data_IF_835858294016
#
_entry.id   IF_835858294016
#
_cell.length_a   1.000
_cell.length_b   1.000
_cell.length_c   1.000
_cell.angle_alpha   90.00
_cell.angle_beta   90.00
_cell.angle_gamma   90.00
#
_symmetry.space_group_name_H-M   'P 1'
#
loop_
_entity.id
_entity.type
_entity.pdbx_description
1 polymer ?
#
# COMPACT_ATOMS: atom_id res chain seq x y z
N UNK A 1 63.46 -3.10 -16.35
CA UNK A 1 63.05 -4.19 -16.30
C UNK A 1 63.76 -4.13 -15.26
N UNK A 2 63.06 -4.45 -14.30
CA UNK A 2 63.90 -4.66 -12.58
C UNK A 2 62.91 -5.10 -11.96
N UNK A 3 62.78 -6.10 -10.81
CA UNK A 3 62.68 -6.27 -9.48
C UNK A 3 62.20 -7.77 -8.81
N UNK A 4 62.78 -8.72 -8.33
CA UNK A 4 62.45 -9.60 -8.07
C UNK A 4 62.14 -9.92 -6.45
N UNK A 5 60.77 -10.40 -6.28
CA UNK A 5 60.98 -10.78 -4.77
C UNK A 5 62.06 -11.65 -4.51
N UNK A 6 62.46 -11.76 -2.82
CA UNK A 6 62.20 -13.07 -2.21
C UNK A 6 61.70 -12.50 -0.60
N UNK A 7 61.12 -12.99 0.08
CA UNK A 7 60.10 -13.36 1.38
C UNK A 7 61.43 -13.67 2.52
N UNK A 8 60.81 -13.05 3.67
CA UNK A 8 60.75 -13.06 5.00
C UNK A 8 62.33 -13.13 5.77
N UNK A 9 62.33 -11.88 6.58
CA UNK A 9 63.16 -12.05 7.97
C UNK A 9 62.87 -10.96 8.41
N UNK A 10 62.42 -10.09 9.88
CA UNK A 10 62.61 -9.15 10.49
C UNK A 10 61.83 -7.65 10.10
N UNK A 11 61.26 -6.84 11.21
CA UNK A 11 61.04 -6.55 12.63
C UNK A 11 59.61 -6.50 13.23
N UNK A 12 60.02 -7.36 14.43
CA UNK A 12 58.82 -7.04 15.53
C UNK A 12 59.34 -5.89 16.17
N UNK A 13 58.55 -5.10 16.66
CA UNK A 13 58.35 -3.93 17.45
C UNK A 13 56.84 -3.19 17.46
N UNK A 14 55.75 -3.00 18.86
CA UNK A 14 55.23 -2.06 18.70
C UNK A 14 53.78 -2.76 18.67
N UNK A 15 53.27 -2.58 20.08
CA UNK A 15 51.35 -2.78 19.55
C UNK A 15 50.68 -4.32 19.65
N UNK A 16 51.42 -4.99 20.78
CA UNK A 16 50.93 -5.83 21.69
C UNK A 16 50.83 -6.32 22.79
N UNK A 17 50.04 -5.48 24.02
CA UNK A 17 50.15 -5.63 25.32
C UNK A 17 48.49 -5.17 25.74
N UNK A 18 47.63 -5.44 26.38
CA UNK A 18 46.18 -5.01 26.91
C UNK A 18 45.31 -5.85 26.60
N UNK A 19 44.58 -7.06 26.59
CA UNK A 19 43.67 -7.69 26.37
C UNK A 19 43.64 -9.27 27.56
N UNK A 20 44.21 -9.41 28.26
CA UNK A 20 43.93 -10.20 29.23
C UNK A 20 44.12 -9.82 31.14
N UNK A 21 43.11 -9.49 31.01
CA UNK A 21 42.75 -8.97 32.92
C UNK A 21 40.99 -8.46 32.49
N UNK A 22 40.39 -9.26 32.83
CA UNK A 22 39.01 -8.90 34.04
C UNK A 22 37.74 -9.90 33.43
N UNK A 23 38.20 -11.47 33.84
CA UNK A 23 36.74 -11.88 34.19
C UNK A 23 36.26 -11.72 35.64
N UNK A 24 35.03 -11.68 36.18
CA UNK A 24 34.83 -11.26 37.18
C UNK A 24 34.20 -10.19 38.36
N UNK A 25 32.78 -9.83 37.86
CA UNK A 25 31.84 -9.66 39.23
C UNK A 25 30.56 -8.86 38.34
N UNK A 26 29.76 -10.19 38.52
CA UNK A 26 28.04 -9.80 39.04
C UNK A 26 27.40 -8.58 38.54
N UNK A 27 25.53 -8.60 38.63
CA UNK A 27 24.70 -9.62 38.43
C UNK A 27 23.52 -8.98 37.79
N UNK A 28 22.32 -9.81 37.52
CA UNK A 28 21.37 -9.25 37.07
C UNK A 28 20.47 -7.87 37.57
N UNK A 29 19.74 -7.41 37.10
CA UNK A 29 18.30 -6.46 36.53
C UNK A 29 18.03 -5.25 37.25
N UNK A 30 17.29 -4.53 35.88
CA UNK A 30 16.20 -3.89 36.18
C UNK A 30 15.99 -2.33 36.10
N UNK A 31 15.69 -1.92 35.04
CA UNK A 31 14.73 -0.23 34.96
C UNK A 31 15.55 0.89 35.26
N UNK A 32 16.08 1.50 34.48
CA UNK A 32 15.12 3.12 34.46
C UNK A 32 15.82 3.71 33.03
N UNK A 33 14.95 4.60 32.47
CA UNK A 33 14.75 5.20 31.67
C UNK A 33 15.53 6.51 31.28
N UNK A 34 16.32 6.67 29.66
CA UNK A 34 16.92 7.76 29.48
C UNK A 34 16.79 7.51 27.96
N UNK A 35 16.58 8.07 26.79
CA UNK A 35 16.20 9.83 26.62
C UNK A 35 17.58 9.96 25.60
N UNK A 36 17.53 9.23 24.40
CA UNK A 36 18.43 10.06 23.06
C UNK A 36 17.67 10.45 22.28
N UNK A 37 17.73 11.97 23.31
CA UNK A 37 17.16 13.00 21.83
C UNK A 37 18.35 13.49 20.67
N UNK A 38 17.73 12.77 19.70
CA UNK A 38 19.06 13.63 18.12
C UNK A 38 18.48 14.85 18.24
N UNK A 39 19.46 15.22 18.67
CA UNK A 39 19.04 17.02 18.50
C UNK A 39 19.34 17.64 16.78
N UNK A 40 17.57 18.17 16.52
CA UNK A 40 17.30 19.19 15.59
C UNK A 40 17.11 20.04 16.63
N UNK A 41 18.24 20.77 16.79
CA UNK A 41 17.52 22.13 17.16
C UNK A 41 16.69 22.74 16.06
N UNK A 42 15.14 22.57 16.66
CA UNK A 42 14.09 23.55 16.55
C UNK A 42 14.69 25.41 16.69
N UNK A 43 15.19 25.83 15.70
CA UNK A 43 15.34 27.16 14.99
C UNK A 43 13.79 27.69 15.70
N UNK A 44 13.61 28.25 16.65
CA UNK A 44 12.40 28.56 16.96
C UNK A 44 12.72 30.43 16.45
N UNK A 45 11.85 30.51 15.18
CA UNK A 45 11.90 31.85 14.43
C UNK A 45 11.49 32.84 16.00
N UNK A 46 12.34 33.59 15.64
CA UNK A 46 12.64 34.89 16.46
C UNK A 46 11.05 35.56 16.05
N UNK A 47 10.44 35.47 17.43
CA UNK A 47 9.05 36.26 17.37
C UNK A 47 9.26 38.04 16.87
N UNK A 48 9.14 38.15 15.35
CA UNK A 48 9.26 39.31 14.83
C UNK A 48 7.81 40.05 15.33
N UNK A 49 7.54 40.84 16.35
CA UNK A 49 6.60 41.35 16.83
C UNK A 49 6.00 42.22 16.18
N UNK A 50 5.43 42.00 15.07
CA UNK A 50 4.22 42.79 14.46
C UNK A 50 3.05 43.14 15.45
N UNK A 51 3.67 44.66 15.62
CA UNK A 51 2.46 45.83 16.07
C UNK A 51 1.46 46.08 15.03
N UNK A 52 0.16 45.17 15.23
CA UNK A 52 -1.11 44.92 14.54
C UNK A 52 -2.04 44.88 14.80
N UNK A 53 -3.05 45.47 15.58
CA UNK A 53 -4.19 45.25 16.14
C UNK A 53 -5.08 44.10 16.29
N UNK A 54 -5.73 44.09 17.40
CA UNK A 54 -6.55 42.77 18.39
C UNK A 54 -7.91 43.23 17.59
N UNK A 55 -7.98 42.11 17.19
CA UNK A 55 -8.82 40.98 16.91
C UNK A 55 -9.25 39.98 15.82
N UNK A 56 -9.13 38.65 16.33
CA UNK A 56 -9.32 37.30 15.39
C UNK A 56 -9.61 36.38 16.44
N UNK A 57 -9.77 35.13 16.65
CA UNK A 57 -10.10 34.09 17.16
C UNK A 57 -9.98 33.60 15.93
N UNK A 58 -8.83 33.51 15.34
CA UNK A 58 -8.19 32.81 14.19
C UNK A 58 -7.52 31.51 14.83
N UNK A 59 -8.37 30.41 14.75
CA UNK A 59 -7.60 29.12 14.95
C UNK A 59 -6.31 28.80 14.05
N UNK A 60 -5.12 28.71 13.98
CA UNK A 60 -3.92 29.40 13.49
C UNK A 60 -4.16 28.22 11.85
N UNK A 61 -4.79 28.91 10.87
CA UNK A 61 -4.65 28.04 9.43
C UNK A 61 -2.90 28.43 9.20
N UNK A 62 -2.49 27.49 9.37
CA UNK A 62 -1.28 27.59 9.07
C UNK A 62 -1.22 25.98 7.57
N UNK A 63 -0.44 26.33 6.73
CA UNK A 63 -0.98 25.16 5.48
C UNK A 63 -0.99 24.00 5.37
N UNK A 64 -1.04 23.37 6.91
CA UNK A 64 -1.05 21.96 7.44
C UNK A 64 -2.51 21.55 8.07
N UNK A 65 -3.27 21.11 7.33
CA UNK A 65 -4.34 20.30 8.37
C UNK A 65 -3.59 19.01 9.36
N UNK A 66 -4.48 18.48 10.31
CA UNK A 66 -4.23 17.45 10.98
C UNK A 66 -4.82 16.41 10.29
N UNK A 67 -4.24 15.71 10.12
CA UNK A 67 -3.77 13.94 9.50
C UNK A 67 -4.68 13.36 10.06
N UNK A 68 -6.00 12.63 9.65
CA UNK A 68 -6.88 11.39 10.47
C UNK A 68 -6.15 10.51 9.99
N UNK A 69 -5.89 9.64 10.95
CA UNK A 69 -4.93 8.24 10.61
C UNK A 69 -6.10 7.08 10.96
N UNK A 70 -7.33 7.64 10.22
CA UNK A 70 -8.69 6.24 10.83
C UNK A 70 -8.46 5.51 9.82
N UNK A 71 -8.29 5.41 8.46
CA UNK A 71 -8.14 4.71 7.28
C UNK A 71 -7.03 3.54 7.54
N UNK A 72 -5.84 4.10 8.26
CA UNK A 72 -5.09 3.08 8.06
C UNK A 72 -5.35 2.06 9.66
N UNK A 73 -5.95 2.39 10.77
CA UNK A 73 -6.46 1.78 11.35
C UNK A 73 -7.37 0.66 11.31
N UNK A 74 -8.33 1.27 10.56
CA UNK A 74 -9.12 -0.07 10.28
C UNK A 74 -8.74 -1.20 9.00
N UNK A 75 -7.98 -0.49 8.34
CA UNK A 75 -6.95 -1.92 7.45
C UNK A 75 -6.20 -2.82 8.24
N UNK A 76 -5.19 -2.41 8.98
CA UNK A 76 -4.79 -2.84 9.99
C UNK A 76 -5.76 -4.31 10.63
N UNK A 77 -6.41 -3.21 11.34
CA UNK A 77 -7.26 -4.65 12.23
C UNK A 77 -7.93 -5.60 11.49
N UNK A 78 -8.61 -5.67 10.16
CA UNK A 78 -8.60 -6.71 9.24
C UNK A 78 -7.74 -7.18 8.79
N UNK A 79 -6.71 -6.94 8.47
CA UNK A 79 -5.71 -7.89 7.87
C UNK A 79 -5.06 -9.04 9.29
N UNK A 80 -5.35 -8.35 10.57
CA UNK A 80 -4.76 -8.78 11.75
C UNK A 80 -5.77 -10.09 12.03
N UNK A 81 -7.20 -9.70 11.98
CA UNK A 81 -8.59 -10.75 11.57
C UNK A 81 -7.96 -11.44 10.52
N UNK A 82 -8.13 -11.49 9.48
CA UNK A 82 -7.55 -12.21 8.14
C UNK A 82 -6.07 -12.90 8.51
N UNK A 83 -4.97 -12.41 9.17
CA UNK A 83 -4.10 -13.35 9.08
C UNK A 83 -4.22 -14.59 10.37
N UNK A 84 -4.96 -14.01 11.68
CA UNK A 84 -5.08 -14.91 12.13
C UNK A 84 -6.12 -16.23 12.02
N UNK A 85 -7.26 -16.04 11.54
CA UNK A 85 -8.03 -16.98 11.03
C UNK A 85 -7.20 -17.71 9.72
N UNK A 86 -6.76 -17.09 8.89
CA UNK A 86 -5.70 -17.69 7.84
C UNK A 86 -4.53 -18.82 8.77
N UNK A 87 -3.95 -18.64 9.74
CA UNK A 87 -3.29 -18.90 10.58
C UNK A 87 -3.83 -20.33 11.66
N UNK A 88 -4.92 -20.39 12.07
CA UNK A 88 -5.82 -21.22 12.67
C UNK A 88 -5.94 -22.08 11.52
N UNK A 89 -6.77 -22.22 10.34
CA UNK A 89 -6.89 -22.84 9.51
C UNK A 89 -5.13 -23.53 9.40
N UNK A 90 -4.27 -23.19 8.53
CA UNK A 90 -3.45 -23.79 7.89
C UNK A 90 -2.82 -24.61 8.84
N UNK A 91 -2.54 -24.47 10.73
CA UNK A 91 -2.56 -25.16 11.75
C UNK A 91 -3.39 -26.83 11.75
N UNK A 92 -5.23 -26.65 11.47
CA UNK A 92 -5.87 -27.12 11.23
C UNK A 92 -5.67 -28.40 10.20
N UNK A 93 -5.28 -27.65 8.98
CA UNK A 93 -4.54 -28.53 7.76
C UNK A 93 -3.88 -29.39 8.08
N UNK A 94 -2.68 -28.75 8.29
CA UNK A 94 -1.17 -29.30 8.72
C UNK A 94 -1.33 -30.64 9.97
N UNK A 95 -2.43 -30.24 10.84
CA UNK A 95 -2.24 -31.54 11.51
C UNK A 95 -3.19 -32.56 10.64
N UNK A 96 -4.37 -32.20 10.05
CA UNK A 96 -5.02 -32.84 9.60
C UNK A 96 -4.43 -34.03 7.91
N UNK A 97 -2.97 -32.90 7.58
CA UNK A 97 -2.45 -33.29 6.53
C UNK A 97 -1.65 -34.46 7.24
N UNK A 98 -0.66 -34.50 8.40
CA UNK A 98 -0.36 -35.52 9.45
C UNK A 98 -0.91 -36.55 9.65
N UNK A 99 -2.15 -36.85 10.07
CA UNK A 99 -3.41 -37.76 10.78
C UNK A 99 -3.91 -38.67 9.37
N UNK A 100 -3.74 -37.84 8.00
CA UNK A 100 -4.51 -38.81 6.89
C UNK A 100 -2.93 -39.02 6.08
N UNK A 101 -1.93 -38.79 6.73
CA UNK A 101 -0.71 -39.24 5.47
C UNK A 101 -0.79 -38.80 3.67
N UNK A 102 -1.86 -37.84 3.94
CA UNK A 102 -2.29 -37.56 2.41
C UNK A 102 -1.53 -35.91 1.66
N UNK A 103 -0.86 -36.30 0.65
CA UNK A 103 0.04 -35.39 -0.05
C UNK A 103 -1.06 -34.13 -0.38
N UNK A 104 -1.98 -34.55 -0.53
CA UNK A 104 -3.06 -33.56 -1.00
C UNK A 104 -3.34 -32.36 -0.10
N UNK A 105 -3.53 -32.76 1.11
CA UNK A 105 -3.78 -31.94 2.05
C UNK A 105 -2.43 -30.83 2.41
N UNK A 106 -1.57 -31.85 2.11
CA UNK A 106 -0.28 -30.93 2.06
C UNK A 106 0.14 -29.89 0.99
N UNK A 107 -0.40 -29.73 0.18
CA UNK A 107 -0.07 -28.83 -1.07
C UNK A 107 -1.35 -27.59 -1.15
N UNK A 108 -2.50 -28.31 -0.57
CA UNK A 108 -3.06 -26.85 0.33
C UNK A 108 -2.79 -26.08 1.41
N UNK A 109 -2.27 -26.63 2.55
CA UNK A 109 -1.29 -25.70 4.01
C UNK A 109 -0.65 -25.36 3.13
N UNK A 110 0.12 -25.65 1.99
CA UNK A 110 1.18 -24.57 1.78
C UNK A 110 0.44 -23.72 0.46
N UNK A 111 -0.59 -23.96 0.34
CA UNK A 111 -0.94 -22.72 -0.73
C UNK A 111 -1.29 -21.46 0.53
N UNK A 112 -2.20 -22.07 1.76
CA UNK A 112 -2.68 -21.27 2.65
C UNK A 112 -1.11 -20.62 3.39
N UNK A 113 -0.45 -21.17 3.42
CA UNK A 113 1.06 -20.51 4.17
C UNK A 113 1.22 -19.26 3.52
N UNK A 114 1.26 -19.64 1.80
CA UNK A 114 1.41 -18.37 1.02
C UNK A 114 0.86 -16.97 1.01
N UNK A 115 -0.48 -17.78 1.52
CA UNK A 115 -1.30 -16.63 1.63
C UNK A 115 -1.26 -15.48 3.16
N UNK A 116 -0.82 -16.56 3.88
CA UNK A 116 -0.39 -15.95 5.17
C UNK A 116 0.25 -15.06 5.23
N UNK A 117 1.85 -15.51 4.45
CA UNK A 117 2.46 -14.85 4.63
C UNK A 117 2.70 -13.26 3.56
N UNK A 118 1.68 -13.25 2.68
CA UNK A 118 1.24 -12.25 1.73
C UNK A 118 0.42 -11.43 2.86
N UNK A 119 -0.02 -11.64 3.90
CA UNK A 119 -1.02 -10.66 4.61
C UNK A 119 -0.36 -10.46 5.62
N UNK A 120 1.08 -10.89 5.87
CA UNK A 120 2.38 -10.68 6.57
C UNK A 120 2.98 -9.50 6.06
N UNK A 121 3.05 -9.19 5.10
CA UNK A 121 3.54 -8.62 4.14
C UNK A 121 3.12 -7.17 4.24
N UNK A 122 1.40 -7.81 3.82
CA UNK A 122 0.41 -6.59 3.59
C UNK A 122 0.98 -5.93 5.02
N UNK A 123 0.74 -6.13 6.25
CA UNK A 123 1.12 -5.75 7.53
C UNK A 123 2.43 -4.87 7.33
N UNK A 124 3.35 -5.18 7.32
CA UNK A 124 4.25 -5.17 7.79
C UNK A 124 4.61 -3.48 6.44
N UNK A 125 4.46 -3.75 5.17
CA UNK A 125 4.41 -2.22 4.81
C UNK A 125 3.40 -1.41 5.20
N UNK A 126 2.02 -1.70 5.61
CA UNK A 126 1.48 -0.88 6.53
C UNK A 126 2.10 -0.27 7.91
N UNK A 127 2.36 -1.06 9.09
CA UNK A 127 3.26 -0.53 9.99
C UNK A 127 4.17 0.08 9.44
N UNK A 128 5.49 -0.05 8.25
CA UNK A 128 6.50 1.11 7.82
C UNK A 128 5.77 1.84 7.22
N UNK A 129 4.80 2.21 6.40
CA UNK A 129 4.26 2.97 5.42
C UNK A 129 3.52 4.21 7.30
N UNK A 130 2.85 4.13 8.28
CA UNK A 130 2.79 5.02 9.35
C UNK A 130 3.87 5.52 9.95
N UNK A 131 5.31 4.73 9.51
CA UNK A 131 6.56 5.78 10.12
C UNK A 131 6.57 7.32 10.07
N UNK A 132 7.67 8.16 10.39
CA UNK A 132 7.53 9.39 10.51
C UNK A 132 8.26 9.82 9.28
N UNK A 133 8.18 10.77 8.64
CA UNK A 133 9.27 11.28 7.54
C UNK A 133 11.29 11.27 8.14
N UNK A 134 11.92 11.08 6.92
CA UNK A 134 13.59 10.86 7.29
C UNK A 134 13.97 11.56 6.74
N UNK A 135 15.37 12.34 6.96
CA UNK A 135 16.32 12.87 5.97
C UNK A 135 16.44 12.45 4.97
N UNK A 136 16.62 10.50 4.76
CA UNK A 136 16.75 10.03 3.53
C UNK A 136 15.19 9.68 2.63
N UNK A 137 14.26 9.59 3.50
CA UNK A 137 12.85 9.62 2.88
C UNK A 137 11.74 10.45 3.25
N UNK A 138 12.07 11.90 2.69
CA UNK A 138 11.22 13.10 3.12
C UNK A 138 9.80 13.30 3.10
N UNK A 139 9.44 12.53 2.14
CA UNK A 139 8.36 12.26 1.92
C UNK A 139 7.46 11.67 2.88
N UNK A 140 8.27 10.75 3.61
CA UNK A 140 7.97 9.34 4.29
C UNK A 140 8.03 8.31 3.86
N UNK A 141 7.15 6.81 4.65
CA UNK A 141 7.20 5.64 3.76
C UNK A 141 6.22 5.37 3.27
N UNK A 142 5.23 6.11 2.85
CA UNK A 142 3.82 5.30 2.16
C UNK A 142 4.21 4.73 1.21
N UNK A 143 5.35 5.22 0.15
CA UNK A 143 5.62 3.82 -1.10
C UNK A 143 5.57 2.47 -0.55
N UNK A 144 5.90 2.40 0.40
CA UNK A 144 5.96 0.93 1.32
C UNK A 144 5.08 -0.22 1.05
N UNK A 145 3.24 0.86 1.42
CA UNK A 145 2.45 -0.12 1.06
C UNK A 145 2.38 -0.27 0.00
N UNK A 146 2.35 0.36 -1.72
CA UNK A 146 2.85 -0.39 -2.66
C UNK A 146 3.76 -1.05 -2.64
N UNK A 147 4.59 -1.06 -2.89
CA UNK A 147 6.02 -2.39 -2.33
C UNK A 147 5.32 -3.57 -1.83
N UNK A 148 4.73 -3.57 -0.74
CA UNK A 148 4.27 -4.62 -0.13
C UNK A 148 2.86 -5.39 -0.87
N UNK A 149 2.16 -4.64 -1.17
CA UNK A 149 0.82 -5.16 -2.89
C UNK A 149 1.55 -5.66 -3.72
N UNK A 150 2.83 -5.13 -4.75
CA UNK A 150 3.83 -5.32 -5.76
C UNK A 150 3.76 -7.02 -5.10
N UNK A 151 4.95 -6.79 -4.43
CA UNK A 151 5.43 -8.19 -3.68
C UNK A 151 4.81 -9.28 -3.55
N UNK A 152 3.32 -8.88 -2.74
CA UNK A 152 2.53 -10.22 -2.15
C UNK A 152 1.69 -10.61 -4.28
N UNK A 153 1.87 -9.44 -5.15
CA UNK A 153 1.08 -10.01 -6.43
C UNK A 153 2.47 -11.17 -6.96
N UNK A 154 3.53 -10.87 -7.04
CA UNK A 154 4.69 -11.47 -7.41
C UNK A 154 4.84 -13.11 -6.63
N UNK A 155 4.28 -13.30 -5.77
CA UNK A 155 4.33 -13.97 -4.89
C UNK A 155 3.18 -15.09 -5.15
N UNK A 156 2.08 -14.49 -5.66
CA UNK A 156 0.62 -15.07 -6.12
C UNK A 156 0.91 -15.64 -7.15
N UNK A 157 1.68 -14.92 -8.61
CA UNK A 157 2.62 -15.71 -9.49
C UNK A 157 3.24 -16.63 -9.33
N UNK A 158 3.74 -16.79 -8.59
CA UNK A 158 5.37 -18.16 -8.38
C UNK A 158 3.96 -19.10 -7.58
N UNK A 159 3.80 -18.54 -6.43
CA UNK A 159 2.40 -19.85 -6.59
C UNK A 159 1.66 -20.28 -7.52
N UNK A 160 1.24 -19.58 -8.56
CA UNK A 160 -0.12 -20.41 -9.29
C UNK A 160 0.76 -20.68 -10.22
N UNK A 161 2.15 -20.36 -10.84
CA UNK A 161 3.20 -20.67 -11.70
C UNK A 161 3.18 -21.96 -11.37
N UNK A 162 3.90 -22.55 -10.28
CA UNK A 162 4.29 -23.71 -9.38
C UNK A 162 2.64 -24.93 -9.76
N UNK A 163 1.50 -24.24 -9.60
CA UNK A 163 0.41 -25.13 -9.58
C UNK A 163 -0.01 -25.50 -10.62
N UNK A 164 0.34 -24.57 -11.98
CA UNK A 164 0.16 -25.14 -13.32
C UNK A 164 1.59 -25.97 -13.41
N UNK A 165 2.44 -25.64 -13.13
CA UNK A 165 3.22 -26.82 -13.22
C UNK A 165 3.22 -28.07 -12.85
N UNK A 166 2.64 -28.33 -11.72
CA UNK A 166 2.18 -29.57 -10.79
C UNK A 166 0.86 -29.77 -11.89
N UNK A 167 0.03 -28.93 -11.98
CA UNK A 167 -1.39 -30.29 -13.05
C UNK A 167 -0.44 -30.49 -14.02
N UNK A 168 0.30 -29.58 -14.98
CA UNK A 168 1.20 -30.41 -16.30
C UNK A 168 1.63 -31.88 -15.97
N UNK A 169 2.16 -31.70 -14.69
CA UNK A 169 3.08 -32.94 -14.43
C UNK A 169 1.90 -34.16 -14.04
N UNK A 170 0.76 -34.09 -13.45
CA UNK A 170 -0.32 -34.81 -13.55
C UNK A 170 -0.77 -35.29 -14.10
N UNK A 171 -0.69 -34.29 -15.61
CA UNK A 171 -1.28 -34.73 -17.10
C UNK A 171 -0.19 -36.20 -17.75
N UNK A 172 0.85 -35.70 -17.62
CA UNK A 172 1.57 -36.39 -18.06
C UNK A 172 2.01 -37.60 -17.74
N UNK A 173 2.07 -37.65 -16.05
CA UNK A 173 2.64 -38.93 -15.23
C UNK A 173 1.40 -39.91 -15.27
N UNK A 174 0.34 -39.60 -15.52
CA UNK A 174 -0.39 -40.35 -15.22
C UNK A 174 -1.31 -41.37 -13.91
N UNK A 175 -0.24 -41.08 -13.39
CA UNK A 175 -0.37 -42.15 -11.90
C UNK A 175 -0.63 -41.25 -10.99
N UNK A 176 -1.89 -40.80 -10.55
CA UNK A 176 -1.87 -40.81 -9.48
C UNK A 176 -3.05 -40.86 -8.66
N UNK A 177 -2.87 -42.15 -7.34
CA UNK A 177 -4.64 -42.39 -6.83
C UNK A 177 -4.58 -41.05 -5.87
N UNK A 178 -5.86 -40.09 -5.98
CA UNK A 178 -6.51 -39.21 -5.89
C UNK A 178 -7.62 -39.76 -5.00
N UNK A 179 -7.15 -39.74 -3.27
CA UNK A 179 -8.52 -39.95 -2.22
C UNK A 179 -9.35 -38.97 -2.40
N UNK A 180 -10.76 -39.45 -3.29
CA UNK A 180 -11.44 -38.23 -3.52
C UNK A 180 -12.08 -38.03 -2.47
N UNK A 181 -12.45 -38.79 -1.28
CA UNK A 181 -13.39 -38.46 -0.10
C UNK A 181 -12.22 -37.37 0.70
N UNK A 182 -11.04 -37.26 1.24
CA UNK A 182 -10.14 -36.19 1.27
C UNK A 182 -10.37 -35.10 1.07
N UNK A 183 -10.08 -35.04 -0.49
CA UNK A 183 -10.38 -33.98 -1.21
C UNK A 183 -11.69 -32.97 -1.48
N UNK A 184 -12.89 -34.02 -0.67
CA UNK A 184 -14.13 -33.62 -0.78
C UNK A 184 -13.83 -32.42 0.94
N UNK A 185 -13.54 -33.45 1.38
CA UNK A 185 -13.58 -33.08 2.70
C UNK A 185 -12.61 -31.65 3.10
N UNK A 186 -11.59 -31.83 2.80
CA UNK A 186 -10.14 -30.41 2.67
C UNK A 186 -11.23 -29.17 1.57
N UNK A 187 -11.35 -29.26 0.52
CA UNK A 187 -12.31 -28.57 -0.75
C UNK A 187 -13.23 -27.57 -0.09
N UNK A 188 -14.48 -28.68 0.83
CA UNK A 188 -15.14 -28.16 1.43
C UNK A 188 -14.88 -26.80 2.66
N UNK A 189 -14.31 -27.80 3.49
CA UNK A 189 -14.01 -26.56 4.73
C UNK A 189 -12.90 -25.34 3.85
N UNK A 190 -12.00 -25.77 2.85
CA UNK A 190 -11.42 -24.30 2.24
C UNK A 190 -12.69 -23.44 1.95
N UNK A 191 -13.44 -23.71 1.17
CA UNK A 191 -14.37 -22.94 0.80
C UNK A 191 -15.36 -22.12 1.74
N UNK A 192 -15.72 -22.95 3.20
CA UNK A 192 -16.24 -22.39 4.00
C UNK A 192 -15.32 -21.37 4.74
N UNK A 193 -14.03 -21.93 4.99
CA UNK A 193 -12.57 -20.29 5.36
C UNK A 193 -12.50 -19.28 4.36
N UNK A 194 -12.69 -19.61 3.20
CA UNK A 194 -12.82 -18.35 2.40
C UNK A 194 -13.93 -17.54 2.34
N UNK A 195 -14.98 -18.15 3.05
CA UNK A 195 -16.39 -17.58 2.17
C UNK A 195 -15.95 -16.31 3.81
N UNK A 196 -15.58 -17.30 4.89
CA UNK A 196 -15.18 -16.16 6.20
C UNK A 196 -14.22 -15.07 5.95
N UNK A 197 -13.50 -15.81 5.33
CA UNK A 197 -12.53 -14.66 4.92
C UNK A 197 -13.09 -13.16 4.42
N UNK A 198 -13.58 -13.81 3.38
CA UNK A 198 -13.96 -12.80 2.15
C UNK A 198 -15.26 -11.85 3.45
N UNK A 199 -15.87 -12.42 3.43
CA UNK A 199 -16.92 -11.20 4.88
C UNK A 199 -16.39 -10.58 5.85
N UNK A 200 -14.78 -11.24 6.62
CA UNK A 200 -14.32 -10.15 7.32
C UNK A 200 -14.04 -9.40 6.74
N UNK A 201 -13.04 -9.52 4.99
CA UNK A 201 -12.41 -8.07 4.83
C UNK A 201 -13.51 -7.37 3.63
N UNK A 202 -14.82 -8.25 3.46
CA UNK A 202 -15.77 -7.28 3.20
C UNK A 202 -16.18 -6.30 3.58
N UNK A 203 -16.97 -4.94 3.29
CA UNK A 203 -16.97 -3.68 3.92
C UNK A 203 -18.74 -3.64 3.98
N UNK A 204 -19.26 -4.04 5.01
CA UNK A 204 -20.47 -3.18 5.57
C UNK A 204 -19.92 -1.72 6.14
N UNK A 205 -20.44 -1.04 5.55
CA UNK A 205 -20.80 0.32 6.09
C UNK A 205 -21.97 0.42 7.09
N UNK A 206 -21.88 0.17 8.35
CA UNK A 206 -23.00 0.28 9.76
C UNK A 206 -21.79 0.97 10.37
N UNK A 207 -21.90 2.03 10.43
CA UNK A 207 -21.13 3.38 10.98
C UNK A 207 -22.34 3.79 12.26
N UNK A 208 -22.56 2.92 13.28
CA UNK A 208 -22.82 3.39 14.75
C UNK A 208 -21.98 4.20 15.21
N UNK A 209 -22.13 5.61 14.65
CA UNK A 209 -21.38 6.70 15.77
C UNK A 209 -22.88 7.12 15.98
N UNK A 210 -23.00 6.61 17.34
CA UNK A 210 -23.86 7.59 18.13
C UNK A 210 -23.29 8.91 18.66
N UNK A 211 -23.88 10.28 17.60
CA UNK A 211 -23.30 11.17 18.16
C UNK A 211 -25.03 12.30 17.84
N UNK A 212 -25.93 12.60 18.60
CA UNK A 212 -26.83 13.30 19.13
C UNK A 212 -26.25 15.11 18.31
N UNK A 213 -26.54 15.98 17.62
CA UNK A 213 -26.66 17.44 17.56
C UNK A 213 -27.41 17.94 16.70
N UNK A 214 -28.25 18.85 17.46
CA UNK A 214 -29.25 19.37 16.76
C UNK A 214 -28.95 20.11 15.52
N UNK A 215 -30.06 20.72 14.76
CA UNK A 215 -30.39 21.64 13.91
C UNK A 215 -30.15 23.33 13.42
N UNK A 216 -29.88 23.29 12.57
CA UNK A 216 -31.22 24.72 11.66
C UNK A 216 -30.68 25.12 10.37
N UNK A 217 -31.75 24.66 9.07
CA UNK A 217 -32.14 26.10 8.27
C UNK A 217 -31.43 26.55 6.61
N UNK A 218 -31.49 26.51 5.80
CA UNK A 218 -31.79 27.02 4.40
C UNK A 218 -31.09 27.59 3.88
N UNK A 219 -30.77 27.47 2.66
CA UNK A 219 -30.18 28.43 1.67
C UNK A 219 -30.38 27.48 0.21
N UNK A 220 -31.47 27.92 -0.45
CA UNK A 220 -31.74 27.36 -1.92
C UNK A 220 -30.93 27.46 -2.84
N UNK A 221 -30.59 26.51 -3.47
CA UNK A 221 -29.89 27.10 -5.01
C UNK A 221 -30.32 25.53 -6.14
N UNK A 222 -30.59 25.68 -7.13
CA UNK A 222 -31.17 24.48 -8.07
C UNK A 222 -30.28 24.61 -9.11
N UNK A 223 -29.61 23.58 -9.08
CA UNK A 223 -28.54 23.39 -10.34
C UNK A 223 -27.68 21.68 -10.10
N UNK A 224 -28.13 20.82 -10.47
CA UNK A 224 -27.15 19.54 -10.86
C UNK A 224 -26.22 19.50 -10.00
N UNK A 225 -26.10 19.27 -8.49
CA UNK A 225 -25.19 18.42 -8.44
C UNK A 225 -25.53 16.77 -8.36
N UNK A 226 -24.37 16.30 -9.29
CA UNK A 226 -24.26 14.72 -9.35
C UNK A 226 -23.27 14.17 -8.12
N UNK A 227 -23.93 13.85 -7.00
CA UNK A 227 -23.99 12.94 -6.29
C UNK A 227 -22.80 12.45 -6.39
N UNK A 228 -21.40 12.51 -6.39
CA UNK A 228 -20.37 11.92 -6.51
C UNK A 228 -20.06 10.96 -5.21
N UNK A 229 -20.74 9.31 -5.77
CA UNK A 229 -20.56 8.77 -4.48
C UNK A 229 -18.69 8.66 -4.18
N UNK A 230 -18.36 8.98 -3.49
CA UNK A 230 -16.96 8.85 -2.15
C UNK A 230 -16.98 7.42 -2.67
N UNK A 231 -16.37 7.10 -3.27
CA UNK A 231 -16.19 5.42 -3.07
C UNK A 231 -14.86 5.71 -2.20
N UNK A 232 -15.42 4.66 -0.88
CA UNK A 232 -13.82 4.85 0.34
C UNK A 232 -12.96 4.12 -0.33
N UNK A 233 -11.66 5.15 -0.19
CA UNK A 233 -10.13 5.11 -0.84
C UNK A 233 -10.07 4.40 0.16
N UNK A 234 -10.19 2.94 -0.50
CA UNK A 234 -9.89 1.66 0.39
C UNK A 234 -8.26 1.37 -0.01
N UNK A 235 -7.40 1.33 1.15
CA UNK A 235 -6.33 0.79 1.13
C UNK A 235 -6.14 -0.33 -0.44
N UNK A 236 -4.87 -0.26 -0.50
CA UNK A 236 -4.39 -1.15 -1.65
C UNK A 236 -4.08 -2.62 -1.24
N UNK A 237 -3.17 -2.59 0.08
CA UNK A 237 -3.28 -3.94 0.48
C UNK A 237 -4.72 -4.56 0.58
N UNK A 238 -5.78 -3.93 1.80
CA UNK A 238 -7.19 -4.61 1.81
C UNK A 238 -7.66 -4.87 0.59
N UNK A 239 -7.22 -4.22 -0.58
CA UNK A 239 -7.79 -4.45 -1.82
C UNK A 239 -7.45 -5.69 -2.37
N UNK A 240 -6.29 -5.64 -2.24
CA UNK A 240 -5.15 -7.06 -2.80
C UNK A 240 -5.46 -8.28 -2.15
N UNK A 241 -5.45 -7.89 -0.59
CA UNK A 241 -6.18 -8.91 0.04
C UNK A 241 -7.49 -9.76 -0.35
N UNK A 242 -8.43 -8.92 -0.43
CA UNK A 242 -9.57 -9.14 -0.76
C UNK A 242 -9.86 -9.63 -2.38
N UNK A 243 -8.80 -9.19 -3.42
CA UNK A 243 -9.34 -10.07 -4.72
C UNK A 243 -8.93 -11.53 -4.63
N UNK A 244 -7.29 -11.22 -3.86
CA UNK A 244 -6.87 -12.74 -3.53
C UNK A 244 -7.85 -13.81 -3.04
N UNK A 245 -8.39 -13.29 -1.42
CA UNK A 245 -9.15 -14.34 -0.89
C UNK A 245 -10.58 -14.75 -1.90
N UNK A 246 -10.93 -14.26 -2.51
CA UNK A 246 -11.93 -13.83 -3.90
C UNK A 246 -11.26 -15.17 -5.07
N UNK A 247 -10.20 -15.01 -5.01
CA UNK A 247 -9.66 -15.82 -5.98
C UNK A 247 -9.44 -18.00 -5.65
N UNK A 248 -9.00 -17.47 -4.29
CA UNK A 248 -8.82 -18.67 -3.38
C UNK A 248 -10.27 -19.20 -2.93
N UNK A 249 -10.78 -18.65 -2.84
CA UNK A 249 -12.42 -18.47 -2.90
C UNK A 249 -13.01 -19.97 -3.87
N UNK A 250 -12.74 -19.48 -4.93
CA UNK A 250 -13.15 -19.60 -6.67
C UNK A 250 -12.86 -21.09 -7.04
N UNK A 251 -11.36 -20.98 -6.59
CA UNK A 251 -10.61 -22.08 -6.42
C UNK A 251 -10.86 -23.05 -5.86
N UNK A 252 -11.13 -22.48 -4.46
CA UNK A 252 -11.75 -23.89 -3.61
C UNK A 252 -12.86 -24.87 -3.65
N UNK A 253 -13.54 -23.90 -4.66
CA UNK A 253 -14.83 -24.16 -4.93
C UNK A 253 -15.09 -25.10 -6.43
N UNK A 254 -13.86 -24.38 -7.05
CA UNK A 254 -13.76 -25.60 -8.18
C UNK A 254 -13.49 -26.70 -8.20
N UNK A 255 -12.17 -27.02 -6.91
CA UNK A 255 -11.72 -28.13 -6.30
C UNK A 255 -12.98 -28.71 -6.14
N UNK A 256 -13.38 -28.26 -5.44
CA UNK A 256 -14.55 -29.01 -4.50
C UNK A 256 -15.48 -29.84 -5.65
N UNK A 257 -15.91 -28.95 -6.68
CA UNK A 257 -16.53 -29.59 -7.97
C UNK A 257 -15.52 -30.39 -8.62
N UNK A 258 -14.66 -30.52 -8.67
CA UNK A 258 -13.97 -31.41 -9.31
C UNK A 258 -13.47 -33.21 -8.11
N UNK A 259 -13.61 -32.79 -7.24
CA UNK A 259 -13.67 -33.74 -6.05
C UNK A 259 -14.81 -34.70 -6.47
N UNK A 260 -15.86 -33.59 -6.54
CA UNK A 260 -17.55 -34.28 -6.43
C UNK A 260 -17.40 -35.06 -7.73
N UNK A 261 -17.08 -34.74 -8.84
CA UNK A 261 -17.10 -35.41 -9.97
C UNK A 261 -16.42 -36.69 -10.42
N UNK A 262 -15.36 -36.65 -9.56
CA UNK A 262 -14.08 -37.82 -9.43
C UNK A 262 -14.30 -39.12 -8.18
N UNK A 263 -15.50 -38.47 -7.49
CA UNK A 263 -15.75 -39.31 -6.85
C UNK A 263 -16.60 -40.43 -7.54
N UNK A 264 -17.92 -39.71 -8.37
CA UNK A 264 -18.57 -39.99 -9.04
C UNK A 264 -18.35 -41.39 -10.18
N UNK A 265 -17.35 -40.63 -10.58
CA UNK A 265 -16.62 -40.91 -12.12
C UNK A 265 -15.61 -40.77 -11.76
N UNK A 266 -14.62 -42.17 -11.34
CA UNK A 266 -13.17 -41.63 -11.33
C UNK A 266 -12.72 -41.97 -12.45
N UNK A 267 -13.00 -42.31 -13.30
CA UNK A 267 -12.31 -42.05 -14.96
C UNK A 267 -12.16 -40.78 -15.30
N UNK A 268 -13.12 -39.83 -14.83
CA UNK A 268 -12.84 -38.47 -15.33
C UNK A 268 -11.62 -37.43 -14.30
N UNK A 269 -10.37 -38.07 -14.05
CA UNK A 269 -9.82 -37.40 -13.40
C UNK A 269 -9.30 -36.13 -14.16
N UNK A 270 -8.94 -36.17 -14.84
CA UNK A 270 -8.48 -34.79 -15.81
C UNK A 270 -9.31 -33.48 -15.38
N UNK A 271 -10.80 -33.65 -14.70
CA UNK A 271 -11.32 -32.24 -14.60
C UNK A 271 -10.41 -31.93 -13.59
N UNK A 272 -9.59 -32.31 -12.55
CA UNK A 272 -9.05 -31.37 -11.81
C UNK A 272 -7.54 -30.53 -12.24
N UNK A 273 -7.57 -31.18 -13.12
CA UNK A 273 -5.68 -29.93 -13.73
C UNK A 273 -6.73 -28.93 -14.71
N UNK A 274 -7.78 -29.53 -15.60
CA UNK A 274 -8.78 -28.68 -16.30
C UNK A 274 -9.29 -27.47 -15.18
N UNK A 275 -9.74 -27.73 -14.04
CA UNK A 275 -10.20 -26.38 -12.92
C UNK A 275 -8.55 -25.92 -12.94
N UNK A 276 -7.77 -26.58 -12.28
CA UNK A 276 -6.35 -25.76 -11.92
C UNK A 276 -5.95 -24.60 -13.00
N UNK A 277 -6.02 -25.23 -14.31
CA UNK A 277 -5.76 -23.89 -15.49
C UNK A 277 -6.93 -23.28 -15.58
N UNK A 278 -7.72 -22.84 -15.72
CA UNK A 278 -9.05 -22.05 -15.70
C UNK A 278 -9.21 -20.77 -14.52
N UNK A 279 -8.37 -21.38 -13.17
CA UNK A 279 -8.62 -20.58 -11.98
C UNK A 279 -7.08 -19.89 -12.10
N UNK A 280 -6.11 -20.69 -12.28
CA UNK A 280 -4.61 -20.00 -12.71
C UNK A 280 -5.06 -18.84 -13.88
N UNK A 281 -5.56 -18.81 -14.89
CA UNK A 281 -6.11 -17.82 -15.84
C UNK A 281 -6.50 -16.74 -15.10
N UNK A 282 -8.05 -16.71 -14.19
CA UNK A 282 -8.26 -16.44 -13.78
C UNK A 282 -7.69 -14.94 -12.61
N UNK A 283 -6.67 -15.85 -11.73
CA UNK A 283 -5.93 -15.27 -11.26
C UNK A 283 -4.99 -14.03 -11.74
N UNK A 284 -4.46 -15.06 -12.94
CA UNK A 284 -3.72 -13.83 -13.12
C UNK A 284 -3.90 -12.70 -14.00
N UNK A 285 -5.55 -12.64 -14.26
CA UNK A 285 -6.26 -11.49 -14.82
C UNK A 285 -6.78 -10.66 -14.22
N UNK A 286 -6.77 -11.19 -12.50
CA UNK A 286 -7.36 -10.20 -11.58
C UNK A 286 -6.32 -9.30 -11.19
N UNK A 287 -4.85 -10.32 -10.90
CA UNK A 287 -3.76 -9.74 -10.29
C UNK A 287 -3.17 -8.78 -11.23
N UNK A 288 -2.88 -8.99 -12.45
CA UNK A 288 -2.76 -8.01 -13.24
C UNK A 288 -3.18 -6.69 -13.16
N UNK A 289 -4.57 -6.57 -13.04
CA UNK A 289 -5.12 -5.21 -12.68
C UNK A 289 -5.04 -4.23 -11.82
N UNK A 290 -4.20 -5.07 -10.69
CA UNK A 290 -3.94 -4.43 -9.20
C UNK A 290 -2.54 -4.35 -9.65
N UNK A 291 -1.39 -4.95 -10.44
CA UNK A 291 -0.38 -5.03 -10.38
C UNK A 291 0.23 -3.50 -11.23
N UNK A 292 -0.81 -3.47 -12.70
CA UNK A 292 -0.74 -2.23 -13.42
C UNK A 292 -1.18 -1.04 -12.43
N UNK A 293 -2.02 -1.02 -11.26
CA UNK A 293 -2.21 0.09 -10.52
C UNK A 293 -1.37 0.11 -9.91
N UNK A 294 -0.10 -0.52 -9.32
CA UNK A 294 0.78 -0.73 -8.27
C UNK A 294 1.80 0.35 -9.16
N UNK A 295 2.22 -0.13 -10.70
CA UNK A 295 3.23 0.07 -11.60
C UNK A 295 3.01 2.08 -11.67
N UNK A 296 1.87 2.14 -11.97
CA UNK A 296 1.57 3.18 -12.09
C UNK A 296 1.90 4.18 -10.74
N UNK A 297 1.75 3.76 -9.66
CA UNK A 297 2.17 4.65 -8.32
C UNK A 297 3.59 4.90 -8.34
N UNK A 298 4.18 3.76 -9.02
CA UNK A 298 5.63 3.64 -8.78
C UNK A 298 6.48 4.03 -10.37
N UNK A 299 5.77 4.66 -10.90
CA UNK A 299 5.89 5.70 -11.87
C UNK A 299 5.90 6.55 -12.47
N UNK A 300 5.42 7.49 -11.06
CA UNK A 300 4.85 8.71 -10.71
C UNK A 300 3.22 8.99 -11.23
N UNK A 301 2.58 8.49 -11.62
CA UNK A 301 1.34 8.52 -12.77
C UNK A 301 0.40 9.37 -11.82
N UNK A 302 -0.04 10.03 -12.83
CA UNK A 302 -1.35 10.68 -12.42
C UNK A 302 -2.49 9.99 -11.39
N UNK A 303 -2.98 10.16 -10.34
CA UNK A 303 -3.54 9.74 -10.09
C UNK A 303 -5.32 8.59 -10.24
N UNK A 304 -5.89 7.87 -10.56
CA UNK A 304 -7.26 7.70 -10.54
C UNK A 304 -8.06 8.67 -9.78
N UNK A 305 -8.67 9.37 -10.94
CA UNK A 305 -9.88 10.38 -10.35
C UNK A 305 -9.41 11.91 -10.36
N UNK A 306 -7.84 12.64 -10.39
CA UNK A 306 -7.95 13.56 -11.13
C UNK A 306 -7.28 13.72 -12.18
N UNK A 307 -8.01 14.70 -13.20
CA UNK A 307 -7.70 14.83 -14.12
C UNK A 307 -6.92 15.87 -14.18
N UNK A 308 -5.83 15.63 -15.30
CA UNK A 308 -4.78 16.76 -15.74
C UNK A 308 -5.54 18.39 -16.28
N UNK A 309 -6.41 18.02 -17.23
CA UNK A 309 -7.22 19.22 -17.39
C UNK A 309 -7.56 19.98 -16.67
N UNK A 310 -8.86 18.95 -15.49
CA UNK A 310 -9.50 19.99 -14.99
C UNK A 310 -8.55 20.93 -13.60
N UNK A 311 -7.38 20.41 -13.38
CA UNK A 311 -6.53 20.78 -12.09
C UNK A 311 -6.27 22.20 -13.04
N UNK A 312 -5.58 21.94 -14.24
CA UNK A 312 -4.79 23.20 -15.39
C UNK A 312 -5.94 24.05 -15.15
N UNK A 313 -7.22 24.00 -15.61
CA UNK A 313 -8.15 24.80 -15.69
C UNK A 313 -8.64 25.71 -14.23
N UNK A 314 -8.85 24.62 -13.29
CA UNK A 314 -8.64 25.02 -11.70
C UNK A 314 -7.89 26.45 -11.86
N UNK A 315 -6.51 26.19 -11.66
CA UNK A 315 -5.44 26.92 -11.74
C UNK A 315 -5.55 28.30 -12.72
N UNK A 316 -5.68 28.11 -14.12
CA UNK A 316 -5.75 29.33 -15.11
C UNK A 316 -7.14 29.93 -14.55
N UNK A 317 -8.59 29.74 -14.17
CA UNK A 317 -9.56 30.10 -13.49
C UNK A 317 -9.40 31.14 -12.17
N UNK A 318 -8.20 30.77 -11.70
CA UNK A 318 -8.05 31.76 -10.46
C UNK A 318 -7.58 33.06 -10.13
N UNK A 319 -7.76 33.62 -9.65
CA UNK A 319 -7.89 35.15 -10.02
C UNK A 319 -6.60 35.75 -9.73
N UNK A 320 -6.10 36.96 -10.67
CA UNK A 320 -4.63 37.21 -10.66
C UNK A 320 -3.66 36.30 -11.38
N UNK A 321 -3.68 34.99 -12.00
CA UNK A 321 -3.06 34.02 -12.57
C UNK A 321 -3.12 34.37 -14.27
N UNK A 322 -1.88 34.58 -14.81
CA UNK A 322 -1.62 35.18 -16.21
C UNK A 322 -1.70 33.48 -16.73
N UNK A 323 -0.80 32.34 -16.72
CA UNK A 323 -0.45 31.08 -17.02
C UNK A 323 0.09 30.45 -15.96
N UNK A 324 0.00 28.97 -16.47
CA UNK A 324 0.32 28.02 -15.56
C UNK A 324 1.68 27.01 -16.38
N UNK A 325 2.58 26.13 -16.01
CA UNK A 325 3.30 25.35 -16.81
C UNK A 325 3.75 24.58 -15.83
N UNK A 326 4.66 23.67 -16.00
CA UNK A 326 5.06 22.49 -15.37
C UNK A 326 4.59 22.19 -14.47
N UNK A 327 3.08 21.65 -14.47
CA UNK A 327 2.12 20.47 -13.77
C UNK A 327 2.62 19.66 -13.59
N UNK A 328 2.93 19.01 -12.43
CA UNK A 328 3.24 17.26 -12.15
C UNK A 328 2.09 17.09 -10.79
N UNK A 329 1.56 15.96 -11.47
CA UNK A 329 1.00 15.51 -10.61
C UNK A 329 1.04 13.72 -10.28
N UNK A 330 1.14 13.61 -9.21
CA UNK A 330 1.87 12.07 -8.90
C UNK A 330 0.81 11.79 -7.35
N UNK A 331 0.92 10.17 -7.52
CA UNK A 331 0.70 9.33 -6.16
C UNK A 331 1.99 8.81 -5.40
N UNK A 332 1.56 8.89 -4.18
CA UNK A 332 2.64 8.47 -3.40
C UNK A 332 2.41 6.95 -2.67
N UNK A 333 0.84 7.13 -2.76
CA UNK A 333 0.21 6.24 -2.20
C UNK A 333 -1.49 6.22 -2.68
N UNK A 334 -2.45 5.23 -2.96
CA UNK A 334 -3.63 4.97 -3.19
C UNK A 334 -4.58 6.81 -3.05
N UNK A 335 -4.00 6.69 -2.14
CA UNK A 335 -5.09 7.99 -0.85
C UNK A 335 -3.92 9.31 -0.77
N UNK A 336 -3.16 9.64 -1.21
CA UNK A 336 -1.92 10.50 -1.03
C UNK A 336 -1.33 10.71 -2.32
N UNK A 337 -2.02 12.05 -2.79
CA UNK A 337 -1.68 12.63 -3.94
C UNK A 337 -0.52 14.12 -3.96
N UNK A 338 0.66 14.15 -4.20
CA UNK A 338 0.81 15.03 -4.58
C UNK A 338 1.08 15.50 -6.10
N UNK A 339 1.04 17.12 -5.75
CA UNK A 339 0.84 18.41 -6.91
C UNK A 339 2.09 19.49 -6.94
N UNK A 340 2.87 19.42 -8.10
CA UNK A 340 3.72 20.99 -8.04
C UNK A 340 3.29 21.65 -9.12
N UNK A 341 3.58 22.67 -9.25
CA UNK A 341 2.81 23.54 -11.02
C UNK A 341 3.91 25.12 -10.12
N UNK A 342 3.71 25.64 -11.26
CA UNK A 342 4.18 27.14 -11.49
C UNK A 342 3.21 27.80 -11.97
N UNK A 343 3.11 29.20 -11.53
CA UNK A 343 1.88 29.76 -11.59
C UNK A 343 2.43 31.38 -11.90
N UNK A 344 2.17 31.70 -13.10
CA UNK A 344 2.47 32.92 -13.75
C UNK A 344 1.79 33.69 -12.91
N UNK A 345 1.78 35.18 -12.37
CA UNK A 345 1.09 36.04 -12.08
C UNK A 345 0.92 37.27 -13.03
N UNK A 346 -0.65 37.85 -13.05
CA UNK A 346 -0.16 39.04 -14.12
C UNK A 346 0.45 40.34 -12.81
N UNK A 347 1.12 40.95 -14.04
CA UNK A 347 1.40 42.28 -13.43
C UNK A 347 0.64 43.41 -12.80
N UNK A 348 1.74 43.55 -11.39
CA UNK A 348 1.26 44.08 -10.51
C UNK A 348 0.37 43.40 -9.52
N UNK A 349 -0.13 42.56 -9.56
CA UNK A 349 -0.23 41.17 -8.43
C UNK A 349 0.13 40.95 -7.04
N UNK A 350 0.03 40.78 -6.03
CA UNK A 350 0.59 40.57 -5.14
C UNK A 350 0.93 38.68 -4.89
N UNK A 351 1.97 38.31 -4.90
CA UNK A 351 1.93 36.52 -4.75
C UNK A 351 1.33 36.55 -3.91
N UNK A 352 1.37 36.32 -2.84
CA UNK A 352 0.84 35.66 -1.21
C UNK A 352 -0.98 35.59 -1.44
N UNK A 353 -1.60 36.44 -2.48
CA UNK A 353 -2.65 36.41 -2.60
C UNK A 353 -3.13 35.77 -3.41
N UNK A 354 -2.39 35.46 -4.66
CA UNK A 354 -2.96 34.15 -6.12
C UNK A 354 -1.94 32.96 -5.14
N UNK A 355 -1.32 32.84 -4.22
CA UNK A 355 -0.83 31.51 -3.98
C UNK A 355 -1.67 31.06 -3.53
N UNK A 356 -2.52 31.57 -1.93
CA UNK A 356 -3.56 31.48 -1.09
C UNK A 356 -4.73 31.08 -2.29
N UNK A 357 -5.15 32.07 -2.67
CA UNK A 357 -6.12 31.38 -3.64
C UNK A 357 -6.30 30.52 -4.62
N UNK A 358 -5.31 30.07 -5.58
CA UNK A 358 -4.50 28.72 -6.16
C UNK A 358 -4.48 27.99 -5.29
N UNK A 359 -4.30 27.49 -4.09
CA UNK A 359 -4.17 26.65 -3.16
C UNK A 359 -5.22 26.37 -2.78
N UNK A 360 -6.30 26.96 -1.90
CA UNK A 360 -7.37 26.84 -1.69
C UNK A 360 -8.61 26.10 -2.77
N UNK A 361 -8.28 27.03 -4.58
CA UNK A 361 -9.56 26.45 -5.28
C UNK A 361 -9.22 24.93 -5.47
N UNK A 362 -7.69 24.44 -5.62
CA UNK A 362 -7.63 22.97 -5.86
C UNK A 362 -7.40 22.17 -4.21
N UNK A 363 -7.38 23.13 -3.26
CA UNK A 363 -8.10 21.84 -2.05
C UNK A 363 -9.42 21.96 -1.51
N UNK A 364 -10.43 22.80 -2.44
CA UNK A 364 -11.98 22.57 -2.44
C UNK A 364 -12.09 21.03 -3.21
N UNK A 365 -11.47 21.45 -4.07
CA UNK A 365 -11.89 20.44 -5.50
C UNK A 365 -11.53 19.14 -5.03
N UNK A 366 -10.19 18.82 -4.67
CA UNK A 366 -9.33 17.69 -4.52
C UNK A 366 -8.94 17.87 -3.26
N UNK A 367 -8.35 16.47 -2.60
CA UNK A 367 -7.73 15.94 -1.58
C UNK A 367 -6.27 16.00 -1.59
N UNK A 368 -5.62 16.90 -1.71
CA UNK A 368 -4.17 16.71 -1.84
C UNK A 368 -3.27 16.73 -0.65
N UNK A 369 -2.80 15.90 -0.43
CA UNK A 369 -2.01 15.52 0.19
C UNK A 369 -0.83 16.49 0.52
N UNK A 370 0.16 16.86 -0.45
CA UNK A 370 1.11 17.68 -0.75
C UNK A 370 1.03 18.48 -1.59
N UNK A 371 1.18 19.77 -1.60
CA UNK A 371 0.80 20.62 -2.69
C UNK A 371 2.01 22.04 -2.68
N UNK A 372 2.74 22.20 -3.29
CA UNK A 372 3.39 23.12 -4.06
C UNK A 372 3.48 23.80 -5.20
N UNK A 373 2.98 25.49 -4.97
CA UNK A 373 2.34 26.57 -6.10
C UNK A 373 4.03 27.03 -5.65
N UNK A 374 4.39 27.26 -7.27
CA UNK A 374 5.71 28.64 -7.46
C UNK A 374 5.28 29.69 -8.14
N UNK A 375 5.13 30.46 -7.95
CA UNK A 375 4.78 31.76 -7.93
C UNK A 375 5.48 32.83 -8.74
N UNK A 376 5.66 32.82 -10.21
CA UNK A 376 6.62 33.61 -10.83
C UNK A 376 6.08 34.76 -11.78
N UNK A 377 6.72 36.07 -12.01
CA UNK A 377 6.51 37.00 -12.58
C UNK A 377 6.26 36.53 -14.38
N UNK A 378 5.59 37.20 -15.12
CA UNK A 378 5.88 36.88 -16.17
C UNK A 378 7.26 36.84 -17.13
N UNK A 379 7.75 36.46 -17.62
CA UNK A 379 9.19 36.71 -18.74
C UNK A 379 8.89 36.34 -20.01
N UNK A 380 8.78 36.79 -21.03
CA UNK A 380 8.73 36.64 -22.21
C UNK A 380 9.78 35.77 -23.05
N UNK A 381 11.07 35.06 -22.39
CA UNK A 381 11.42 34.08 -22.74
C UNK A 381 10.69 32.54 -22.50
N UNK A 382 9.92 32.24 -21.09
CA UNK A 382 8.87 31.27 -21.24
C UNK A 382 7.74 31.21 -22.48
N UNK A 383 7.53 31.84 -23.44
CA UNK A 383 6.65 31.85 -24.93
C UNK A 383 7.63 30.89 -25.65
N UNK A 384 8.97 30.71 -25.33
CA UNK A 384 9.68 29.82 -26.28
C UNK A 384 10.54 28.31 -25.58
N UNK A 385 10.03 28.14 -24.69
CA UNK A 385 10.38 27.00 -23.66
C UNK A 385 9.76 26.41 -23.60
N UNK A 386 10.21 25.01 -24.15
CA UNK A 386 9.92 23.77 -24.70
C UNK A 386 9.15 23.11 -22.93
N UNK A 387 9.98 23.39 -21.89
CA UNK A 387 9.44 23.16 -20.56
C UNK A 387 8.69 23.38 -19.83
N UNK A 388 8.27 25.00 -20.52
CA UNK A 388 6.91 25.81 -20.37
C UNK A 388 5.58 24.98 -20.76
N UNK A 389 5.15 24.27 -21.73
CA UNK A 389 4.57 23.68 -22.45
C UNK A 389 3.79 22.62 -21.57
N UNK A 390 2.51 22.98 -21.56
CA UNK A 390 2.09 21.60 -20.77
C UNK A 390 1.82 20.33 -21.31
N UNK A 391 1.40 19.24 -21.45
CA UNK A 391 1.67 17.64 -21.95
C UNK A 391 0.29 17.75 -22.42
#
# INVERSE_FOLDING_TARGET
MDSKLPLLGEVKSQYGTLEESMSDKMPFQASLSHGFDDGVAKTKVPAIALVGDSDSSSSGEHCHKDRGNTIDQAARRKLITASVLCLIFMLGEIVGGLLSNSLAIATDAAHLLTDFASFMISLFSLYVSTRPATRRMSFGWYRAEVLGALTSVLLIWVVTAVLVYLAVLRIISDDYEINAEIMIISSTIGVIVNIIMGLTLHQHGHSHGNSHGHSHENSFDPENGLSHSHSSAQNINVRAAFIHVIGDFLQSVGVCIAAFIIYFKPEWRIVDPICTFLFSILVLMTTFAILKDTLRVLMEATPKGMEFTDVLDILHRTDGVLRVHNVRIWALSMDKVALCAHVVMKPGEQSDRVLRNAENNIRKRYKVFELTLQVEPFVESMDVCDQCVCP
#
